data_IF_199254430406
#
_entry.id   IF_199254430406
#
_cell.length_a   1.000
_cell.length_b   1.000
_cell.length_c   1.000
_cell.angle_alpha   90.00
_cell.angle_beta   90.00
_cell.angle_gamma   90.00
#
_symmetry.space_group_name_H-M   'P 1'
#
loop_
_entity.id
_entity.type
_entity.pdbx_description
1 polymer ?
#
# COMPACT_ATOMS: atom_id res chain seq x y z
N UNK A 1 -24.97 11.80 -7.57
CA UNK A 1 -24.55 11.85 -6.78
C UNK A 1 -23.45 11.33 -6.38
N UNK A 2 -22.02 12.03 -5.72
CA UNK A 2 -20.85 11.59 -6.06
C UNK A 2 -20.98 10.12 -5.13
N UNK A 3 -21.40 10.38 -4.08
CA UNK A 3 -21.36 9.20 -3.06
C UNK A 3 -21.98 7.93 -3.50
N UNK A 4 -23.57 7.95 -4.68
CA UNK A 4 -23.95 6.91 -5.12
C UNK A 4 -22.33 6.52 -6.51
N UNK A 5 -22.16 6.94 -6.62
CA UNK A 5 -20.87 6.48 -8.03
C UNK A 5 -20.14 5.58 -7.06
N UNK A 6 -19.19 6.20 -6.05
CA UNK A 6 -18.32 5.68 -5.10
C UNK A 6 -18.80 4.39 -4.84
N UNK A 7 -20.33 4.52 -4.17
CA UNK A 7 -20.39 3.12 -3.61
C UNK A 7 -20.93 1.80 -4.48
N UNK A 8 -20.88 2.15 -6.04
CA UNK A 8 -20.54 1.23 -6.76
C UNK A 8 -19.24 0.97 -7.15
N UNK A 9 -18.63 1.25 -7.42
CA UNK A 9 -17.14 0.51 -7.60
C UNK A 9 -16.31 0.20 -6.58
N UNK A 10 -17.36 0.61 -5.26
CA UNK A 10 -16.13 -0.05 -3.89
C UNK A 10 -16.96 -1.28 -4.35
N UNK A 11 -18.20 -1.86 -4.31
CA UNK A 11 -18.85 -3.01 -4.56
C UNK A 11 -17.57 -3.95 -5.70
N UNK A 12 -17.08 -3.36 -6.11
CA UNK A 12 -16.16 -5.02 -7.29
C UNK A 12 -15.16 -4.98 -6.88
N UNK A 13 -14.31 -4.00 -5.92
CA UNK A 13 -13.21 -5.07 -5.35
C UNK A 13 -12.45 -5.08 -4.11
N UNK A 14 -11.30 -5.67 -3.85
CA UNK A 14 -11.24 -6.29 -2.93
C UNK A 14 -10.82 -4.95 -1.67
N UNK A 15 -10.41 -3.85 -1.97
CA UNK A 15 -9.79 -2.74 -1.99
C UNK A 15 -10.49 -2.32 -0.59
N UNK A 16 -11.99 -2.41 -0.70
CA UNK A 16 -13.09 -2.06 0.11
C UNK A 16 -12.93 -3.11 1.56
N UNK A 17 -12.78 -4.11 1.39
CA UNK A 17 -12.56 -4.84 2.51
C UNK A 17 -11.34 -4.57 3.14
N UNK A 18 -10.62 -4.56 2.79
CA UNK A 18 -9.30 -4.18 3.37
C UNK A 18 -9.31 -2.44 4.19
N UNK A 19 -10.06 -1.87 3.96
CA UNK A 19 -10.40 -0.16 4.27
C UNK A 19 -11.48 -0.23 5.03
N UNK A 20 -11.72 -0.51 6.31
CA UNK A 20 -12.38 -0.52 7.18
C UNK A 20 -12.82 0.30 8.06
N UNK A 21 -14.05 0.85 8.43
CA UNK A 21 -14.12 1.54 9.56
C UNK A 21 -13.04 1.32 10.73
N UNK A 22 -12.48 0.64 11.08
CA UNK A 22 -11.61 0.47 12.19
C UNK A 22 -10.25 0.51 11.59
N UNK A 23 -9.50 0.42 10.60
CA UNK A 23 -8.50 0.81 9.97
C UNK A 23 -8.38 1.94 9.84
N UNK A 24 -9.77 2.44 9.83
CA UNK A 24 -9.52 3.89 9.52
C UNK A 24 -9.88 5.12 11.04
N UNK A 25 -10.11 4.10 11.59
CA UNK A 25 -10.27 4.77 13.09
C UNK A 25 -9.43 5.09 13.72
N UNK A 26 -7.85 5.49 13.27
CA UNK A 26 -6.24 5.95 14.12
C UNK A 26 -6.03 7.25 13.32
N UNK A 27 -4.85 7.61 13.77
CA UNK A 27 -4.35 8.90 13.41
C UNK A 27 -3.64 8.97 11.84
N UNK A 28 -4.07 10.02 11.73
CA UNK A 28 -3.37 9.67 9.80
C UNK A 28 -2.38 9.24 9.79
N UNK A 29 -1.06 9.59 10.48
CA UNK A 29 -0.29 8.68 10.35
C UNK A 29 0.01 7.49 9.83
N UNK A 30 -0.95 6.66 10.94
CA UNK A 30 -0.85 5.45 11.30
C UNK A 30 -1.57 4.82 10.25
N UNK A 31 -2.83 5.39 9.66
CA UNK A 31 -3.75 5.13 8.41
C UNK A 31 -2.06 4.85 7.47
N UNK A 32 -1.97 6.08 7.42
CA UNK A 32 -1.12 6.11 6.22
C UNK A 32 0.20 4.98 6.09
N UNK A 33 0.49 4.84 7.02
CA UNK A 33 1.45 3.81 7.47
C UNK A 33 1.35 2.25 6.66
N UNK A 34 0.12 1.86 7.45
CA UNK A 34 -0.70 0.74 7.29
C UNK A 34 -0.77 0.76 5.75
N UNK A 35 -1.39 1.46 5.33
CA UNK A 35 -1.56 1.77 3.80
C UNK A 35 -0.42 0.97 3.01
N UNK A 36 0.83 1.71 3.41
CA UNK A 36 1.84 1.87 2.24
C UNK A 36 2.44 0.21 2.50
N UNK A 37 2.18 0.02 4.11
CA UNK A 37 2.71 -1.44 4.17
C UNK A 37 2.11 -2.26 3.20
N UNK A 38 1.19 -2.41 3.58
CA UNK A 38 0.11 -3.30 2.51
C UNK A 38 0.38 -3.22 1.27
N UNK A 39 0.44 -1.94 0.80
CA UNK A 39 0.78 -1.84 -0.78
C UNK A 39 2.12 -2.07 -1.06
N UNK A 40 3.04 -1.74 -0.51
CA UNK A 40 4.51 -1.87 -0.86
C UNK A 40 4.59 -3.93 -1.03
N UNK A 41 4.27 -4.33 0.26
CA UNK A 41 4.39 -5.61 0.24
C UNK A 41 3.77 -6.12 -0.92
N UNK A 42 2.08 -6.30 -1.24
CA UNK A 42 2.06 -6.81 -2.23
C UNK A 42 2.94 -6.18 -3.53
N UNK A 43 3.47 -4.89 -3.86
CA UNK A 43 4.12 -4.82 -4.65
C UNK A 43 5.26 -5.77 -4.86
N UNK A 44 5.99 -5.70 -3.85
CA UNK A 44 7.32 -6.25 -4.07
C UNK A 44 7.32 -8.11 -4.09
N UNK A 45 5.88 -8.25 -3.79
CA UNK A 45 5.56 -9.84 -4.16
C UNK A 45 5.28 -9.98 -5.45
N UNK A 46 4.77 -9.05 -6.39
CA UNK A 46 4.57 -8.98 -7.59
C UNK A 46 6.08 -9.15 -8.48
N UNK A 47 7.05 -8.76 -7.89
CA UNK A 47 8.51 -8.43 -8.18
C UNK A 47 9.28 -9.44 -7.65
N UNK A 48 8.61 -10.32 -6.86
CA UNK A 48 9.70 -11.37 -6.43
C UNK A 48 10.62 -10.61 -5.29
N UNK A 49 10.51 -9.54 -4.75
CA UNK A 49 11.37 -9.04 -3.92
C UNK A 49 12.22 -8.05 -4.30
N UNK A 50 12.07 -7.92 -5.98
CA UNK A 50 13.37 -6.97 -6.84
C UNK A 50 12.80 -5.97 -5.94
N UNK A 51 13.48 -5.03 -5.47
CA UNK A 51 13.82 -3.82 -5.29
C UNK A 51 13.95 -2.95 -6.29
N UNK A 52 14.08 -2.69 -7.30
CA UNK A 52 14.77 -2.10 -8.27
C UNK A 52 13.35 -1.70 -9.27
N UNK A 53 12.86 -3.12 -9.71
CA UNK A 53 11.75 -2.71 -10.50
C UNK A 53 10.86 -2.26 -9.94
N UNK A 54 10.82 -2.71 -8.41
CA UNK A 54 9.58 -2.09 -7.41
C UNK A 54 9.07 -0.97 -7.52
N UNK A 55 10.56 -0.40 -7.50
CA UNK A 55 10.92 0.80 -7.36
C UNK A 55 10.00 1.89 -8.61
N UNK A 56 10.44 1.26 -9.74
CA UNK A 56 10.25 1.93 -11.02
C UNK A 56 8.80 1.78 -11.24
N UNK A 57 8.28 0.28 -10.58
CA UNK A 57 6.51 0.96 -11.03
C UNK A 57 6.03 1.69 -9.54
N UNK A 58 6.12 1.45 -8.30
CA UNK A 58 5.68 2.94 -7.40
C UNK A 58 6.02 4.33 -7.88
N UNK A 59 7.43 4.40 -8.78
CA UNK A 59 7.70 5.46 -9.22
C UNK A 59 8.55 5.94 -7.74
N UNK A 60 9.30 5.70 -7.19
CA UNK A 60 10.28 5.83 -6.34
C UNK A 60 11.59 5.32 -6.76
N UNK A 61 12.40 6.30 -6.16
CA UNK A 61 13.77 6.09 -6.39
C UNK A 61 13.65 4.67 -5.07
N UNK A 62 15.31 3.66 -5.77
CA UNK A 62 15.49 2.46 -5.44
C UNK A 62 16.10 2.69 -3.98
N UNK A 63 16.90 3.79 -3.66
CA UNK A 63 17.54 4.04 -2.07
C UNK A 63 16.25 4.61 -1.54
N UNK A 64 15.53 5.69 -1.66
CA UNK A 64 13.92 5.79 -1.09
C UNK A 64 13.28 4.87 -0.55
N UNK A 65 13.26 4.15 -1.81
CA UNK A 65 12.23 2.92 -1.23
C UNK A 65 12.88 1.66 -0.53
N UNK A 66 14.18 1.30 -0.33
CA UNK A 66 14.80 0.48 0.78
C UNK A 66 14.24 1.42 1.74
N UNK A 67 14.53 2.55 2.22
CA UNK A 67 14.54 3.05 3.56
C UNK A 67 12.69 3.04 4.27
N UNK A 68 12.14 3.56 3.13
CA UNK A 68 10.78 3.15 3.32
C UNK A 68 10.49 1.25 3.45
N UNK A 69 10.57 0.91 3.46
CA UNK A 69 10.37 -0.67 3.47
C UNK A 69 11.23 -0.94 5.00
N UNK A 70 12.36 -0.91 5.23
CA UNK A 70 12.71 -0.93 6.22
C UNK A 70 11.98 0.25 7.71
N UNK A 71 11.63 1.44 7.55
CA UNK A 71 11.12 2.15 8.43
C UNK A 71 9.66 1.58 8.42
N UNK A 72 8.93 0.67 7.68
CA UNK A 72 7.82 -0.06 7.61
C UNK A 72 7.66 -2.01 8.31
N UNK A 73 8.73 -1.85 8.59
CA UNK A 73 8.77 -3.06 9.00
C UNK A 73 9.10 -4.54 7.91
N UNK A 74 9.36 -4.18 6.89
CA UNK A 74 9.25 -4.95 5.77
C UNK A 74 10.48 -5.70 5.39
N UNK A 75 10.74 -7.09 5.63
CA UNK A 75 11.56 -7.80 5.42
C UNK A 75 11.89 -8.59 3.94
N UNK A 76 10.81 -8.52 2.98
CA UNK A 76 10.53 -9.29 2.13
C UNK A 76 11.51 -8.88 1.27
N UNK A 77 12.55 -8.59 1.28
CA UNK A 77 12.94 -7.63 -0.29
C UNK A 77 14.78 -8.15 -0.19
N UNK A 78 15.13 -7.78 -1.51
CA UNK A 78 16.52 -7.86 -1.26
C UNK A 78 17.49 -6.55 -1.58
#
# INVERSE_FOLDING_TARGET
KISSIVKESLESDNFDEKITENSLSVPLKEARENFEKEYLTIQLKKFNGNISKTAIFVGMERSALHRKLKGLGIKEFN
#
